data_IF_242240889739
#
_entry.id   IF_242240889739
#
_cell.length_a   1.000
_cell.length_b   1.000
_cell.length_c   1.000
_cell.angle_alpha   90.00
_cell.angle_beta   90.00
_cell.angle_gamma   90.00
#
_symmetry.space_group_name_H-M   'P 1'
#
loop_
_entity.id
_entity.type
_entity.pdbx_description
1 polymer ?
#
# COMPACT_ATOMS: atom_id res chain seq x y z
N UNK A 1 21.24 -5.96 61.33
CA UNK A 1 21.68 -5.79 59.82
C UNK A 1 20.90 -6.40 58.93
N UNK A 2 19.62 -5.12 58.60
CA UNK A 2 19.09 -6.00 57.83
C UNK A 2 18.81 -5.31 56.42
N UNK A 3 19.58 -5.92 55.62
CA UNK A 3 19.39 -5.01 54.02
C UNK A 3 17.97 -4.94 53.79
N UNK A 4 18.14 -3.83 53.38
CA UNK A 4 16.63 -3.39 52.50
C UNK A 4 16.97 -3.44 50.54
N UNK A 5 16.68 -4.91 50.08
CA UNK A 5 16.01 -5.13 49.05
C UNK A 5 14.80 -3.54 48.62
N UNK A 6 15.33 -2.94 47.45
CA UNK A 6 14.61 -1.92 47.35
C UNK A 6 14.04 -2.14 46.02
N UNK A 7 12.82 -2.77 45.73
CA UNK A 7 12.37 -3.14 44.29
C UNK A 7 12.46 -2.21 43.10
N UNK A 8 13.34 -2.30 42.31
CA UNK A 8 13.37 -1.38 41.12
C UNK A 8 12.20 -2.02 40.17
N UNK A 9 11.41 -0.53 40.57
CA UNK A 9 9.83 -0.54 39.91
C UNK A 9 10.59 0.02 38.10
N UNK A 10 10.68 -0.76 37.69
CA UNK A 10 11.18 -0.36 35.94
C UNK A 10 9.93 -0.03 35.41
N UNK A 11 9.53 1.32 35.63
CA UNK A 11 9.02 1.88 34.63
C UNK A 11 9.03 1.87 33.25
N UNK A 12 8.01 1.15 32.79
CA UNK A 12 7.88 1.30 31.32
C UNK A 12 6.74 2.36 31.10
N UNK A 13 7.75 3.50 30.72
CA UNK A 13 7.23 4.53 29.82
C UNK A 13 6.39 4.25 28.75
N UNK A 14 4.90 4.06 28.54
CA UNK A 14 4.14 3.92 27.32
C UNK A 14 3.74 5.31 27.07
N UNK A 15 5.22 5.48 26.03
CA UNK A 15 5.23 6.64 25.44
C UNK A 15 3.76 6.08 24.21
N UNK A 16 3.00 7.29 23.79
CA UNK A 16 1.91 7.53 23.04
C UNK A 16 2.39 7.18 21.44
N UNK A 17 3.55 6.23 21.23
CA UNK A 17 3.65 5.86 20.08
C UNK A 17 2.76 5.20 19.21
N UNK A 18 2.42 5.21 18.06
CA UNK A 18 1.47 4.15 17.63
C UNK A 18 1.87 2.92 17.57
N UNK A 19 0.77 1.98 17.99
CA UNK A 19 0.59 0.99 17.84
C UNK A 19 1.29 0.41 16.69
N UNK A 20 2.45 -0.18 16.17
CA UNK A 20 2.97 -0.23 15.23
C UNK A 20 3.44 -1.65 15.21
N UNK A 21 2.84 -2.99 14.49
CA UNK A 21 3.61 -4.38 15.23
C UNK A 21 4.58 -4.43 13.93
N UNK A 22 5.91 -4.88 13.68
CA UNK A 22 6.46 -5.14 13.07
C UNK A 22 7.20 -6.39 13.35
N UNK A 23 7.08 -7.38 11.99
CA UNK A 23 7.56 -8.86 12.52
C UNK A 23 8.97 -8.79 11.24
N UNK A 24 10.22 -9.14 11.67
CA UNK A 24 11.39 -9.22 10.51
C UNK A 24 11.80 -7.79 9.78
N UNK A 25 12.55 -7.67 9.47
CA UNK A 25 13.37 -6.40 9.12
C UNK A 25 13.64 -5.34 10.46
N UNK A 26 14.32 -4.26 10.22
CA UNK A 26 14.74 -3.14 11.08
C UNK A 26 13.93 -2.56 10.41
N UNK A 27 13.18 -1.89 11.61
CA UNK A 27 11.82 -0.60 11.32
C UNK A 27 12.28 0.50 11.86
N UNK A 28 12.68 1.80 11.65
CA UNK A 28 13.07 3.10 12.31
C UNK A 28 12.02 3.72 11.98
N UNK A 29 11.73 4.44 13.13
CA UNK A 29 10.49 5.80 12.90
C UNK A 29 10.72 6.57 13.40
N UNK A 30 10.57 7.91 12.94
CA UNK A 30 10.94 8.81 13.02
C UNK A 30 9.16 10.02 13.14
N UNK A 31 8.87 9.95 14.15
CA UNK A 31 7.04 10.52 14.13
C UNK A 31 6.54 9.35 13.33
N UNK A 32 5.36 9.88 12.53
CA UNK A 32 4.66 9.26 11.85
C UNK A 32 5.31 8.66 10.72
N UNK A 33 6.53 8.55 10.39
CA UNK A 33 6.82 8.21 9.48
C UNK A 33 7.55 7.13 9.85
N UNK A 34 7.64 5.35 9.33
CA UNK A 34 8.68 4.64 9.86
C UNK A 34 8.78 4.24 8.13
N UNK A 35 10.23 3.83 8.45
CA UNK A 35 10.82 3.08 7.59
C UNK A 35 11.74 1.89 7.81
N UNK A 36 11.03 0.58 7.20
CA UNK A 36 11.44 -0.76 7.15
C UNK A 36 12.86 -0.77 6.26
N UNK A 37 13.79 -1.32 7.11
CA UNK A 37 15.31 -2.17 6.16
C UNK A 37 15.06 -3.79 6.16
N UNK A 38 14.69 -4.23 4.82
CA UNK A 38 14.14 -5.25 4.94
C UNK A 38 15.62 -6.35 4.82
N UNK A 39 15.30 -7.15 5.97
CA UNK A 39 16.26 -8.83 6.34
C UNK A 39 15.66 -9.43 6.80
N UNK A 40 15.17 -10.62 6.63
CA UNK A 40 14.94 -10.99 4.87
C UNK A 40 13.25 -10.32 4.12
N UNK A 41 12.29 -10.01 5.27
CA UNK A 41 11.28 -9.44 4.74
C UNK A 41 11.01 -8.29 6.03
N UNK A 42 9.97 -7.29 5.29
CA UNK A 42 9.19 -6.48 6.05
C UNK A 42 7.95 -6.90 6.24
N UNK A 43 7.18 -7.30 7.83
CA UNK A 43 5.99 -7.42 7.70
C UNK A 43 5.19 -6.05 9.02
N UNK A 44 4.58 -5.50 8.28
CA UNK A 44 4.20 -4.44 9.42
C UNK A 44 2.62 -4.09 9.34
N UNK A 45 2.01 -3.60 10.76
CA UNK A 45 1.09 -3.17 10.97
C UNK A 45 0.99 -1.75 11.02
N UNK A 46 0.09 -1.06 10.74
CA UNK A 46 -0.51 0.43 11.17
C UNK A 46 -1.71 0.85 11.00
N UNK A 47 -2.46 0.60 11.68
CA UNK A 47 -3.61 0.85 11.73
C UNK A 47 -4.21 2.45 12.44
N UNK A 48 -3.40 2.93 12.84
CA UNK A 48 -3.73 4.31 13.38
C UNK A 48 -3.99 5.18 11.94
N UNK A 49 -4.82 5.94 12.16
CA UNK A 49 -5.49 6.77 10.87
C UNK A 49 -4.05 7.76 10.28
N UNK A 50 -3.67 7.88 9.21
CA UNK A 50 -2.67 8.98 8.63
C UNK A 50 -1.02 8.61 8.60
N UNK A 51 -0.92 6.78 8.98
CA UNK A 51 0.22 6.39 9.18
C UNK A 51 1.44 6.22 7.87
N UNK A 52 2.19 6.63 7.53
CA UNK A 52 3.56 6.57 6.75
C UNK A 52 4.29 5.47 6.54
N UNK A 53 4.43 5.21 5.97
CA UNK A 53 5.28 3.88 5.85
C UNK A 53 6.31 3.17 4.76
N UNK A 54 7.08 3.37 4.82
CA UNK A 54 7.95 3.34 3.63
C UNK A 54 9.09 2.08 3.57
N UNK A 55 8.78 1.14 2.18
CA UNK A 55 10.01 0.05 2.37
C UNK A 55 10.73 0.40 1.28
N UNK A 56 12.23 0.27 1.71
CA UNK A 56 13.44 0.93 0.59
C UNK A 56 14.10 -0.47 0.36
N UNK A 57 14.55 -0.92 -0.70
CA UNK A 57 15.64 -1.97 -1.37
C UNK A 57 15.49 -2.63 -0.45
N UNK A 58 14.87 -3.71 -1.24
CA UNK A 58 14.82 -5.53 -0.62
C UNK A 58 13.82 -6.64 -1.01
N UNK A 59 13.62 -7.44 -0.65
CA UNK A 59 13.11 -8.12 -1.41
C UNK A 59 11.33 -8.45 -1.20
N UNK A 60 10.99 -8.69 -0.22
CA UNK A 60 9.60 -8.46 0.46
C UNK A 60 9.19 -7.27 1.40
N UNK A 61 7.81 -6.80 1.23
CA UNK A 61 7.13 -5.76 1.46
C UNK A 61 6.06 -6.26 2.31
N UNK A 62 5.59 -6.68 3.59
CA UNK A 62 4.02 -7.11 3.38
C UNK A 62 3.45 -6.08 4.31
N UNK A 63 2.18 -5.42 4.25
CA UNK A 63 1.86 -4.32 5.06
C UNK A 63 0.06 -4.35 5.04
N UNK A 64 0.02 -4.13 6.14
CA UNK A 64 -1.29 -3.69 6.78
C UNK A 64 -1.63 -2.54 7.43
N UNK A 65 -2.48 -1.33 6.83
CA UNK A 65 -2.56 -0.34 6.95
C UNK A 65 -4.44 -0.21 7.67
N UNK A 66 -4.48 0.74 8.76
CA UNK A 66 -5.77 1.62 8.57
C UNK A 66 -6.36 2.59 7.58
N UNK A 67 -6.80 3.50 8.02
CA UNK A 67 -7.20 4.63 7.06
C UNK A 67 -6.48 5.60 6.83
N UNK A 68 -7.02 6.05 5.95
CA UNK A 68 -5.99 7.40 5.50
C UNK A 68 -4.42 6.91 4.82
N UNK A 69 -3.72 5.69 5.16
CA UNK A 69 -2.46 5.81 5.24
C UNK A 69 -1.93 6.23 3.92
N UNK A 70 -0.42 6.36 4.26
CA UNK A 70 0.75 6.44 3.07
C UNK A 70 1.38 5.20 2.73
N UNK A 71 1.43 4.18 1.87
CA UNK A 71 2.67 3.21 1.55
C UNK A 71 3.08 4.07 0.85
N UNK A 72 4.63 3.83 0.64
CA UNK A 72 5.51 3.72 -0.53
C UNK A 72 6.56 2.59 -0.07
N UNK A 73 6.73 1.51 -1.45
CA UNK A 73 7.04 0.71 -1.85
C UNK A 73 8.09 0.93 -2.96
N UNK A 74 9.86 1.24 -2.87
CA UNK A 74 10.56 1.35 -4.03
C UNK A 74 11.77 0.19 -3.91
N UNK A 75 12.04 0.26 -5.34
CA UNK A 75 13.47 -0.86 -5.20
C UNK A 75 13.35 -2.38 -4.97
N UNK A 76 12.39 -2.87 -4.76
CA UNK A 76 11.94 -4.09 -3.76
C UNK A 76 11.46 -5.35 -4.87
N UNK A 77 11.56 -6.37 -4.56
CA UNK A 77 10.94 -7.05 -5.39
C UNK A 77 9.20 -7.81 -5.50
N UNK A 78 9.01 -7.68 -4.25
CA UNK A 78 7.07 -7.69 -3.75
C UNK A 78 6.74 -6.86 -2.94
N UNK A 79 5.84 -6.46 -3.47
CA UNK A 79 5.12 -5.09 -2.12
C UNK A 79 3.55 -5.99 -2.23
N UNK A 80 3.32 -6.36 -1.10
CA UNK A 80 1.68 -6.27 -1.02
C UNK A 80 1.36 -5.83 0.17
N UNK A 81 0.34 -5.05 -0.12
CA UNK A 81 -0.60 -4.05 1.24
C UNK A 81 -2.08 -4.45 1.07
N UNK A 82 -2.88 -4.07 2.36
CA UNK A 82 -4.67 -4.15 3.06
C UNK A 82 -4.01 -2.27 3.42
N UNK A 83 -4.97 -2.21 2.81
CA UNK A 83 -5.67 -0.52 3.40
C UNK A 83 -7.41 -1.13 3.88
N UNK A 84 -7.38 0.00 4.82
CA UNK A 84 -9.50 0.40 4.55
C UNK A 84 -10.11 1.15 3.79
N UNK A 85 -9.59 2.54 3.83
CA UNK A 85 -10.05 3.55 3.29
C UNK A 85 -9.30 5.08 3.21
N UNK A 86 -8.95 5.94 2.25
CA UNK A 86 -8.90 6.80 1.90
C UNK A 86 -6.98 7.04 1.78
N UNK A 87 -6.72 6.04 1.77
CA UNK A 87 -5.15 5.54 1.39
C UNK A 87 -4.59 5.79 0.26
N UNK A 88 -3.34 6.49 -0.30
CA UNK A 88 -2.10 6.68 -0.65
C UNK A 88 -1.47 5.44 -0.75
N UNK A 89 -1.25 4.71 -1.86
CA UNK A 89 -0.34 3.64 -2.14
C UNK A 89 0.36 3.80 -3.39
N UNK A 90 1.37 3.94 -3.49
CA UNK A 90 3.02 3.80 -3.95
C UNK A 90 3.76 3.09 -4.51
N UNK A 91 3.86 2.36 -5.35
CA UNK A 91 5.34 1.51 -6.12
C UNK A 91 5.74 1.78 -7.05
N UNK A 92 7.07 2.06 -6.61
CA UNK A 92 8.29 2.20 -8.13
C UNK A 92 8.97 1.75 -8.13
N UNK A 93 9.37 0.93 -9.11
CA UNK A 93 10.93 0.04 -9.46
C UNK A 93 10.35 -1.25 -8.80
N UNK A 94 9.92 -1.55 -8.89
CA UNK A 94 9.78 -3.00 -8.33
C UNK A 94 9.43 -4.63 -9.35
N UNK A 95 9.50 -5.83 -8.86
CA UNK A 95 8.84 -6.64 -9.33
C UNK A 95 7.37 -6.75 -9.31
N UNK A 96 6.97 -7.07 -8.53
CA UNK A 96 5.15 -6.98 -8.23
C UNK A 96 5.03 -5.77 -7.24
N UNK A 97 4.05 -5.54 -7.25
CA UNK A 97 3.39 -4.73 -6.51
C UNK A 97 1.55 -5.09 -6.22
N UNK A 98 1.08 -5.75 -5.20
CA UNK A 98 -0.26 -6.35 -4.88
C UNK A 98 -0.94 -5.01 -4.03
N UNK A 99 -2.11 -5.03 -3.97
CA UNK A 99 -2.71 -4.05 -3.20
C UNK A 99 -4.24 -4.34 -3.18
N UNK A 100 -4.65 -4.16 -1.68
CA UNK A 100 -6.03 -4.01 -1.63
C UNK A 100 -6.31 -2.93 -0.64
N UNK A 101 -7.68 -1.93 -1.46
CA UNK A 101 -8.15 -0.77 -0.95
C UNK A 101 -9.18 -0.67 -1.16
N UNK A 102 -10.23 -0.08 0.14
CA UNK A 102 -11.23 0.14 0.27
C UNK A 102 -11.66 1.33 -0.36
N UNK A 103 -12.44 1.91 -0.11
CA UNK A 103 -12.73 3.42 -0.81
C UNK A 103 -12.04 4.35 -1.12
N UNK A 104 -12.21 5.15 -2.03
CA UNK A 104 -11.02 6.63 -2.17
C UNK A 104 -10.03 6.82 -1.70
N UNK A 105 -9.34 5.18 -2.42
CA UNK A 105 -8.00 5.32 -2.66
C UNK A 105 -7.29 5.86 -3.43
N UNK A 106 -6.32 6.25 -3.45
CA UNK A 106 -5.06 6.36 -4.42
C UNK A 106 -4.14 5.43 -4.78
N UNK A 107 -4.15 4.86 -6.12
CA UNK A 107 -2.97 3.84 -5.98
C UNK A 107 -1.97 4.08 -7.31
N UNK A 108 -0.62 4.55 -6.74
CA UNK A 108 0.62 4.70 -8.23
C UNK A 108 1.42 3.20 -8.32
N UNK A 109 1.31 2.74 -9.64
CA UNK A 109 2.49 2.18 -9.79
C UNK A 109 3.55 2.35 -11.01
N UNK A 110 4.52 2.39 -10.81
CA UNK A 110 5.31 2.95 -11.80
C UNK A 110 6.82 2.15 -12.01
N UNK A 111 7.11 1.98 -12.99
CA UNK A 111 8.30 1.58 -13.39
C UNK A 111 8.56 0.13 -12.98
N UNK A 112 7.45 -0.87 -12.76
CA UNK A 112 7.43 -2.28 -12.07
C UNK A 112 6.54 -3.29 -12.90
N UNK A 113 7.09 -4.77 -12.85
CA UNK A 113 6.88 -5.53 -13.92
C UNK A 113 5.49 -5.77 -13.69
N UNK A 114 4.54 -6.00 -12.99
CA UNK A 114 3.57 -6.08 -12.40
C UNK A 114 2.65 -5.24 -11.57
N UNK A 115 1.39 -4.89 -11.94
CA UNK A 115 0.66 -4.49 -10.69
C UNK A 115 -0.52 -4.86 -10.80
N UNK A 116 -1.17 -5.45 -9.56
CA UNK A 116 -2.25 -5.92 -9.30
C UNK A 116 -2.88 -5.45 -8.30
N UNK A 117 -4.16 -4.91 -8.42
CA UNK A 117 -5.32 -3.86 -7.13
C UNK A 117 -6.14 -3.96 -7.19
N UNK A 118 -6.80 -4.82 -6.55
CA UNK A 118 -8.29 -4.72 -5.51
C UNK A 118 -8.95 -2.64 -5.46
N UNK A 119 -9.47 -2.20 -5.59
CA UNK A 119 -10.09 -1.04 -5.27
C UNK A 119 -11.46 -1.22 -5.03
N UNK A 120 -12.04 -0.11 -4.12
CA UNK A 120 -13.62 0.45 -3.60
C UNK A 120 -13.65 1.20 -4.27
N UNK A 121 -15.02 2.00 -4.18
CA UNK A 121 -15.61 2.77 -5.17
C UNK A 121 -15.07 4.18 -4.88
N UNK A 122 -15.20 5.42 -5.84
CA UNK A 122 -14.47 6.09 -5.87
C UNK A 122 -12.90 6.51 -5.97
N UNK A 123 -12.33 4.90 -6.53
CA UNK A 123 -10.71 5.06 -6.26
C UNK A 123 -10.03 5.38 -7.20
N UNK A 124 -9.04 5.80 -7.24
CA UNK A 124 -7.94 6.30 -8.71
C UNK A 124 -7.21 5.03 -8.59
N UNK A 125 -6.29 4.56 -10.28
CA UNK A 125 -5.46 3.79 -10.11
C UNK A 125 -4.44 4.63 -11.53
N UNK A 126 -3.17 4.23 -10.89
CA UNK A 126 -2.19 5.29 -12.14
C UNK A 126 -0.70 4.09 -12.28
N UNK A 127 -0.96 3.67 -13.50
CA UNK A 127 -0.02 2.31 -13.69
C UNK A 127 0.79 3.31 -15.11
N UNK A 128 1.87 3.25 -14.56
CA UNK A 128 3.02 4.30 -15.78
C UNK A 128 4.37 3.18 -16.07
N UNK A 129 4.73 2.89 -17.15
CA UNK A 129 5.54 1.95 -17.68
C UNK A 129 5.29 1.05 -16.98
N UNK A 130 4.65 0.23 -16.95
CA UNK A 130 4.22 -1.51 -15.95
C UNK A 130 4.32 -2.28 -17.29
N UNK A 131 4.77 -3.48 -17.19
CA UNK A 131 4.73 -4.81 -17.40
C UNK A 131 3.43 -5.17 -18.02
N UNK A 132 2.37 -5.48 -16.68
CA UNK A 132 1.39 -5.65 -16.95
C UNK A 132 0.08 -5.14 -15.25
N UNK A 133 -0.43 -4.34 -15.62
CA UNK A 133 -1.43 -3.60 -14.47
C UNK A 133 -2.53 -4.30 -14.72
N UNK A 134 -3.11 -4.81 -13.91
CA UNK A 134 -4.23 -5.85 -13.59
C UNK A 134 -5.43 -5.35 -12.51
N UNK A 135 -6.00 -4.25 -12.59
CA UNK A 135 -6.99 -3.64 -12.03
C UNK A 135 -8.61 -4.15 -11.70
N UNK A 136 -8.92 -4.63 -10.38
CA UNK A 136 -10.27 -5.10 -10.12
C UNK A 136 -10.88 -4.09 -8.97
N UNK A 137 -12.14 -3.55 -10.09
CA UNK A 137 -12.40 -2.53 -9.27
C UNK A 137 -13.87 -3.15 -8.68
N UNK A 138 -13.86 -3.01 -7.09
CA UNK A 138 -15.53 -3.49 -6.40
C UNK A 138 -16.46 -2.61 -6.56
N UNK A 139 -16.27 -1.14 -7.34
CA UNK A 139 -17.57 0.08 -7.20
C UNK A 139 -16.49 0.56 -8.42
N UNK A 140 -17.38 2.45 -8.39
CA UNK A 140 -16.64 2.99 -9.40
C UNK A 140 -15.11 3.46 -8.88
N UNK A 141 -14.51 3.43 -10.46
CA UNK A 141 -13.07 3.51 -10.03
C UNK A 141 -12.62 4.30 -11.87
N UNK A 142 -11.68 4.94 -11.80
CA UNK A 142 -10.73 5.26 -12.77
C UNK A 142 -9.38 5.05 -12.70
N UNK A 143 -9.28 4.38 -13.69
CA UNK A 143 -7.75 3.90 -14.09
C UNK A 143 -6.64 4.11 -15.50
N UNK A 144 -5.69 4.59 -15.23
CA UNK A 144 -5.19 5.52 -16.17
C UNK A 144 -3.83 4.53 -16.23
N UNK A 145 -3.42 3.91 -17.47
CA UNK A 145 -2.87 3.28 -17.90
C UNK A 145 -1.48 3.70 -18.95
N UNK A 146 -0.62 4.27 -18.67
CA UNK A 146 0.40 4.92 -19.72
C UNK A 146 1.97 3.94 -19.72
N UNK A 147 1.93 4.31 -21.08
CA UNK A 147 3.84 3.32 -21.61
C UNK A 147 3.13 1.90 -20.65
N UNK A 148 2.49 1.05 -20.39
CA UNK A 148 1.46 -0.11 -20.27
C UNK A 148 1.58 -1.16 -20.89
N UNK A 149 2.62 -2.02 -21.02
CA UNK A 149 2.37 -3.63 -22.28
C UNK A 149 0.53 -3.89 -22.07
N UNK A 150 0.33 -4.44 -20.51
CA UNK A 150 -1.17 -4.96 -20.94
C UNK A 150 -1.82 -4.14 -19.54
N UNK A 151 -3.26 -3.46 -20.11
CA UNK A 151 -4.11 -2.65 -18.73
C UNK A 151 -5.11 -3.50 -18.74
N UNK A 152 -5.27 -4.55 -18.15
CA UNK A 152 -6.67 -5.50 -17.84
C UNK A 152 -7.43 -4.37 -16.76
N UNK A 153 -8.85 -3.96 -16.76
CA UNK A 153 -9.51 -4.03 -15.78
C UNK A 153 -10.73 -4.37 -15.82
N UNK A 154 -11.04 -4.88 -14.94
CA UNK A 154 -12.50 -5.70 -14.00
C UNK A 154 -13.46 -5.04 -13.42
N UNK A 155 -14.58 -4.69 -13.90
CA UNK A 155 -15.47 -4.25 -12.88
C UNK A 155 -16.67 -4.56 -12.10
N UNK A 156 -15.97 -5.30 -11.15
CA UNK A 156 -17.11 -6.72 -10.31
C UNK A 156 -18.43 -6.47 -10.39
N UNK A 157 -18.80 -5.15 -10.08
CA UNK A 157 -20.48 -5.08 -9.90
C UNK A 157 -21.15 -4.95 -11.30
N UNK A 158 -20.68 -4.33 -11.89
CA UNK A 158 -21.44 -4.36 -13.45
C UNK A 158 -21.19 -5.86 -14.07
N UNK A 159 -20.30 -6.68 -13.33
CA UNK A 159 -20.24 -7.86 -14.33
C UNK A 159 -19.73 -7.62 -15.96
N UNK A 160 -19.56 -6.27 -16.33
CA UNK A 160 -18.83 -5.81 -17.35
C UNK A 160 -17.52 -5.49 -17.52
N UNK A 161 -17.21 -5.40 -18.75
CA UNK A 161 -15.62 -4.96 -18.86
C UNK A 161 -15.90 -3.06 -18.54
N UNK A 162 -14.76 -3.04 -18.37
CA UNK A 162 -14.36 -1.56 -18.53
C UNK A 162 -14.66 -0.56 -19.28
N UNK A 163 -15.44 0.68 -19.24
CA UNK A 163 -15.55 1.46 -20.56
C UNK A 163 -14.06 2.16 -21.09
N UNK A 164 -13.50 1.63 -21.89
CA UNK A 164 -12.54 2.49 -22.66
C UNK A 164 -12.53 4.13 -22.99
N UNK A 165 -11.99 4.60 -22.26
CA UNK A 165 -12.11 6.70 -22.75
C UNK A 165 -11.70 7.16 -24.22
N UNK A 166 -12.04 8.69 -24.78
CA UNK A 166 -11.38 8.71 -26.02
C UNK A 166 -9.92 8.76 -26.17
N UNK A 167 -9.17 8.92 -25.12
CA UNK A 167 -7.91 9.20 -25.11
C UNK A 167 -7.51 7.75 -24.97
N UNK A 168 -7.98 7.16 -25.11
CA UNK A 168 -7.51 5.31 -25.13
C UNK A 168 -6.98 4.74 -24.15
N UNK A 169 -6.41 5.05 -22.96
CA UNK A 169 -5.20 5.13 -21.72
C UNK A 169 -6.23 4.77 -20.51
N UNK A 170 -7.10 5.58 -20.19
CA UNK A 170 -8.10 6.14 -19.60
C UNK A 170 -9.50 4.43 -19.28
N UNK A 171 -9.31 4.01 -18.18
CA UNK A 171 -10.48 3.05 -18.20
C UNK A 171 -11.36 3.21 -17.06
N UNK A 172 -12.62 3.02 -17.52
CA UNK A 172 -13.88 3.37 -16.06
C UNK A 172 -14.73 2.11 -15.68
N UNK A 173 -15.15 2.41 -14.39
CA UNK A 173 -15.89 1.18 -13.96
C UNK A 173 -16.90 2.02 -13.35
N UNK A 174 -18.44 2.31 -13.64
CA UNK A 174 -19.46 3.11 -13.08
C UNK A 174 -19.56 4.48 -12.60
N UNK A 175 -18.70 5.18 -13.75
CA UNK A 175 -18.81 6.56 -13.89
C UNK A 175 -18.58 6.65 -15.54
N UNK A 176 -18.70 7.92 -15.76
CA UNK A 176 -18.47 8.44 -17.54
C UNK A 176 -16.61 8.51 -16.88
N UNK A 177 -16.56 8.74 -18.43
CA UNK A 177 -15.17 9.57 -18.87
C UNK A 177 -15.52 11.18 -18.68
#
# INVERSE_FOLDING_TARGET
MIKHLVPVLLLLSLAPGCARIFEGGQVECVGDTCTCKPEPRCTGECMEPGCSLACADGPDCDVRCGDGCQHRCTGGNNCTTTCETDCDLECGRVGSCESRCGANCRQRCSDASNCAFTVGPASTVSCERVGNCNVTCTGSCRVDCQGTGNCNVTCREQGTNATVCPNGTTRVCGQSC
#
